data_IF_469967420707
#
_entry.id   IF_469967420707
#
_cell.length_a   1.000
_cell.length_b   1.000
_cell.length_c   1.000
_cell.angle_alpha   90.00
_cell.angle_beta   90.00
_cell.angle_gamma   90.00
#
_symmetry.space_group_name_H-M   'P 1'
#
loop_
_entity.id
_entity.type
_entity.pdbx_description
1 polymer ?
#
# COMPACT_ATOMS: atom_id res chain seq x y z
N UNK A 1 58.66 -64.07 49.39
CA UNK A 1 57.48 -64.77 47.86
C UNK A 1 56.09 -64.14 48.62
N UNK A 2 55.74 -63.56 47.81
CA UNK A 2 54.57 -62.99 47.19
C UNK A 2 54.59 -61.84 45.98
N UNK A 3 53.39 -62.19 44.87
CA UNK A 3 53.20 -61.78 43.87
C UNK A 3 53.62 -59.86 43.64
N UNK A 4 54.13 -59.90 42.05
CA UNK A 4 53.08 -59.22 41.10
C UNK A 4 53.15 -59.78 39.95
N UNK A 5 52.85 -60.54 39.07
CA UNK A 5 52.04 -61.13 38.15
C UNK A 5 51.23 -59.73 37.52
N UNK A 6 50.60 -59.25 38.56
CA UNK A 6 50.23 -57.80 38.09
C UNK A 6 50.26 -56.76 37.11
N UNK A 7 51.68 -56.63 37.27
CA UNK A 7 52.41 -55.35 36.67
C UNK A 7 51.93 -55.66 35.15
N UNK A 8 52.88 -56.78 34.72
CA UNK A 8 52.79 -57.09 33.20
C UNK A 8 51.58 -57.55 32.46
N UNK A 9 50.33 -57.83 33.43
CA UNK A 9 49.12 -57.10 32.55
C UNK A 9 48.27 -56.34 32.57
N UNK A 10 48.68 -55.26 33.41
CA UNK A 10 48.10 -53.54 33.44
C UNK A 10 49.05 -53.26 32.82
N UNK A 11 50.48 -53.62 31.98
CA UNK A 11 51.17 -52.82 31.00
C UNK A 11 50.65 -53.12 29.98
N UNK A 12 50.08 -54.70 29.37
CA UNK A 12 49.63 -54.98 28.07
C UNK A 12 48.02 -54.33 28.17
N UNK A 13 47.62 -53.73 28.78
CA UNK A 13 46.53 -53.18 28.92
C UNK A 13 46.69 -52.14 28.94
N UNK A 14 47.18 -51.20 28.97
CA UNK A 14 48.06 -50.11 29.00
C UNK A 14 48.83 -49.51 27.34
N UNK A 15 49.01 -50.83 27.03
CA UNK A 15 49.66 -50.83 25.03
C UNK A 15 48.40 -50.82 24.32
N UNK A 16 47.02 -51.55 24.82
CA UNK A 16 45.93 -51.43 23.68
C UNK A 16 44.97 -50.57 23.88
N UNK A 17 45.29 -49.10 25.28
CA UNK A 17 44.01 -48.37 25.14
C UNK A 17 44.71 -47.36 24.52
N UNK A 18 45.88 -46.95 23.42
CA UNK A 18 46.23 -45.99 22.72
C UNK A 18 45.09 -45.73 21.26
N UNK A 19 43.37 -45.57 21.87
CA UNK A 19 42.68 -44.85 21.21
C UNK A 19 42.88 -44.38 19.98
N UNK A 20 42.92 -44.41 18.78
CA UNK A 20 43.41 -43.58 17.81
C UNK A 20 42.50 -42.58 17.87
N UNK A 21 42.90 -41.64 17.97
CA UNK A 21 42.00 -40.21 18.29
C UNK A 21 42.08 -40.21 16.77
N UNK A 22 40.57 -40.67 16.17
CA UNK A 22 39.89 -40.22 15.18
C UNK A 22 39.67 -38.54 15.13
N UNK A 23 40.67 -37.67 14.72
CA UNK A 23 40.25 -36.27 14.55
C UNK A 23 39.42 -36.53 13.54
N UNK A 24 38.18 -36.41 14.28
CA UNK A 24 37.05 -35.63 13.40
C UNK A 24 37.27 -34.50 13.17
N UNK A 25 37.81 -34.21 12.00
CA UNK A 25 38.38 -33.35 11.06
C UNK A 25 36.47 -32.80 10.47
N UNK A 26 35.70 -32.24 12.14
CA UNK A 26 34.40 -31.48 11.51
C UNK A 26 35.15 -30.43 10.67
N UNK A 27 34.79 -30.66 9.43
CA UNK A 27 35.16 -30.24 8.31
C UNK A 27 34.01 -28.67 8.72
N UNK A 28 34.68 -27.50 9.16
CA UNK A 28 33.58 -26.23 9.05
C UNK A 28 33.17 -26.02 7.85
N UNK A 29 33.25 -26.36 7.17
CA UNK A 29 33.03 -25.98 5.58
C UNK A 29 31.43 -26.87 5.43
N UNK A 30 30.84 -27.93 6.05
CA UNK A 30 29.55 -28.43 6.23
C UNK A 30 28.79 -27.44 6.82
N UNK A 31 28.92 -26.84 7.62
CA UNK A 31 27.86 -26.41 8.82
C UNK A 31 28.56 -24.71 8.22
N UNK A 32 29.33 -24.26 8.01
CA UNK A 32 29.57 -23.03 7.17
C UNK A 32 28.28 -23.08 5.87
N UNK A 33 28.49 -23.88 4.92
CA UNK A 33 27.04 -24.17 3.59
C UNK A 33 25.98 -24.30 4.30
N UNK A 34 25.60 -24.76 5.20
CA UNK A 34 24.32 -24.68 5.49
C UNK A 34 23.93 -23.46 5.82
N UNK A 35 25.10 -22.83 6.74
CA UNK A 35 24.54 -20.84 7.25
C UNK A 35 24.42 -19.82 6.54
N UNK A 36 25.08 -20.34 5.07
CA UNK A 36 24.84 -19.61 3.84
C UNK A 36 23.80 -19.81 3.28
N UNK A 37 23.21 -21.47 2.79
CA UNK A 37 22.17 -21.53 2.94
C UNK A 37 21.13 -20.43 3.55
N UNK A 38 20.87 -21.32 4.56
CA UNK A 38 19.85 -20.47 5.47
C UNK A 38 19.44 -18.74 5.25
N UNK A 39 21.25 -18.23 5.65
CA UNK A 39 21.04 -17.01 5.11
C UNK A 39 20.26 -16.76 3.55
N UNK A 40 20.45 -17.42 2.91
CA UNK A 40 20.17 -17.13 1.62
C UNK A 40 18.68 -17.71 1.43
N UNK A 41 18.05 -18.42 2.04
CA UNK A 41 16.77 -18.50 2.10
C UNK A 41 15.99 -17.48 2.95
N UNK A 42 16.42 -16.78 4.03
CA UNK A 42 16.22 -15.85 5.02
C UNK A 42 16.19 -14.28 3.74
N UNK A 43 16.96 -14.44 3.41
CA UNK A 43 17.06 -12.85 1.80
C UNK A 43 15.96 -13.30 1.20
N UNK A 44 16.01 -14.40 0.24
CA UNK A 44 14.61 -14.99 -0.24
C UNK A 44 13.52 -14.56 0.27
N UNK A 45 13.22 -15.27 1.53
CA UNK A 45 11.83 -14.87 2.11
C UNK A 45 11.96 -13.30 2.40
N UNK A 46 12.73 -12.53 2.72
CA UNK A 46 12.26 -11.36 2.81
C UNK A 46 12.17 -9.86 1.73
N UNK A 47 12.82 -10.82 0.46
CA UNK A 47 12.84 -10.49 -1.03
C UNK A 47 11.26 -10.85 -1.49
N UNK A 48 10.83 -11.74 -1.11
CA UNK A 48 9.68 -12.90 -1.79
C UNK A 48 8.43 -11.96 -0.80
N UNK A 49 8.76 -11.26 0.25
CA UNK A 49 7.78 -10.38 1.36
C UNK A 49 7.80 -8.91 0.47
N UNK A 50 9.00 -8.57 0.22
CA UNK A 50 9.52 -7.22 -0.13
C UNK A 50 8.39 -7.18 -2.10
N UNK A 51 8.14 -8.35 -2.91
CA UNK A 51 8.08 -8.32 -4.12
C UNK A 51 6.70 -9.01 -4.48
N UNK A 52 6.12 -9.65 -3.22
CA UNK A 52 4.84 -9.94 -3.57
C UNK A 52 3.35 -8.73 -3.36
N UNK A 53 3.06 -8.50 -4.83
CA UNK A 53 1.60 -7.77 -4.86
C UNK A 53 0.79 -7.91 -4.06
N UNK A 54 0.33 -6.92 -3.21
CA UNK A 54 -0.55 -7.53 -1.87
C UNK A 54 -1.72 -7.82 -1.93
N UNK A 55 -2.20 -9.07 -1.97
CA UNK A 55 -3.44 -9.44 -1.59
C UNK A 55 -3.02 -9.49 -0.13
N UNK A 56 -2.76 -8.72 0.69
CA UNK A 56 -2.72 -8.58 2.31
C UNK A 56 -4.36 -8.53 2.09
N UNK A 57 -4.32 -9.54 3.13
CA UNK A 57 -5.54 -9.67 4.00
C UNK A 57 -5.54 -9.43 5.45
N UNK A 58 -6.91 -9.47 6.03
CA UNK A 58 -6.64 -8.46 7.56
C UNK A 58 -7.00 -6.91 7.80
N UNK A 59 -7.38 -6.37 8.66
CA UNK A 59 -7.44 -4.92 8.81
C UNK A 59 -6.24 -4.23 8.59
N UNK A 60 -6.10 -3.02 8.34
CA UNK A 60 -4.94 -2.19 7.24
C UNK A 60 -4.18 -1.71 8.89
N UNK A 61 -2.64 -2.28 9.21
CA UNK A 61 -1.39 -1.78 10.31
C UNK A 61 -0.70 -0.74 10.11
N UNK A 62 -0.33 -0.04 10.97
CA UNK A 62 0.65 1.03 10.78
C UNK A 62 1.80 0.66 10.00
N UNK A 63 2.29 0.84 8.48
CA UNK A 63 3.71 1.21 7.89
C UNK A 63 2.28 0.60 6.39
N UNK A 64 1.44 0.04 6.40
CA UNK A 64 0.77 -0.42 5.20
C UNK A 64 0.71 0.54 4.24
N UNK A 65 0.42 0.31 2.68
CA UNK A 65 0.09 0.70 1.73
C UNK A 65 -0.39 0.25 1.17
N UNK A 66 -2.29 0.77 0.89
CA UNK A 66 -3.17 -0.31 0.28
C UNK A 66 -3.90 0.99 -0.88
N UNK A 67 -3.97 0.88 -1.79
CA UNK A 67 -5.06 0.70 -2.61
C UNK A 67 -6.37 0.35 -3.09
N UNK A 68 -7.21 1.02 -2.80
CA UNK A 68 -8.96 0.65 -3.58
C UNK A 68 -9.28 1.40 -3.54
N UNK A 69 -10.18 0.50 -5.11
CA UNK A 69 -10.48 1.51 -6.13
C UNK A 69 -12.33 1.57 -5.85
N UNK A 70 -12.55 3.10 -5.51
CA UNK A 70 -13.86 3.22 -5.24
C UNK A 70 -14.89 3.68 -6.84
N UNK A 71 -16.07 3.88 -7.01
CA UNK A 71 -16.84 4.81 -8.08
C UNK A 71 -18.31 5.15 -7.34
N UNK A 72 -18.50 6.42 -7.81
CA UNK A 72 -20.05 6.67 -7.57
C UNK A 72 -20.79 6.48 -8.81
N UNK A 73 -21.61 5.89 -8.44
CA UNK A 73 -23.05 5.66 -9.55
C UNK A 73 -24.31 5.91 -9.20
N UNK A 74 -24.74 6.81 -10.38
CA UNK A 74 -26.25 7.09 -10.08
C UNK A 74 -26.53 6.94 -11.25
N UNK A 75 -28.21 5.96 -10.71
CA UNK A 75 -28.64 5.05 -12.03
C UNK A 75 -27.62 4.42 -13.07
N UNK A 76 -27.38 4.52 -14.85
CA UNK A 76 -27.26 4.00 -15.24
C UNK A 76 -25.41 4.66 -15.87
N UNK A 77 -25.20 5.77 -14.95
CA UNK A 77 -24.38 7.18 -15.24
C UNK A 77 -22.99 6.73 -14.21
N UNK A 78 -22.09 6.71 -14.08
CA UNK A 78 -21.08 6.62 -13.84
C UNK A 78 -20.90 8.37 -13.45
N UNK A 79 -20.83 8.51 -11.96
CA UNK A 79 -20.29 10.42 -11.83
C UNK A 79 -18.15 10.05 -11.66
N UNK A 80 -18.28 11.29 -12.20
CA UNK A 80 -16.74 11.90 -11.97
C UNK A 80 -15.93 11.51 -10.31
N UNK A 81 -14.92 10.99 -10.89
CA UNK A 81 -14.29 10.62 -9.09
C UNK A 81 -14.35 11.79 -8.63
N UNK A 82 -14.23 11.46 -7.18
CA UNK A 82 -14.36 12.68 -5.85
C UNK A 82 -12.63 13.41 -6.70
N UNK A 83 -12.90 15.03 -6.69
CA UNK A 83 -12.08 15.73 -6.31
C UNK A 83 -11.57 16.73 -5.58
N UNK A 84 -10.01 16.31 -4.94
CA UNK A 84 -9.51 17.32 -3.69
C UNK A 84 -8.89 18.33 -4.28
N UNK A 85 -9.41 19.42 -3.33
CA UNK A 85 -7.94 20.97 -3.28
C UNK A 85 -6.68 20.07 -3.20
N UNK A 86 -5.37 20.50 -3.28
CA UNK A 86 -3.98 19.92 -3.20
C UNK A 86 -4.24 19.84 -1.49
N UNK A 87 -4.95 20.24 -0.30
CA UNK A 87 -4.79 20.20 1.21
C UNK A 87 -5.51 19.51 1.75
N UNK A 88 -6.64 18.58 0.80
CA UNK A 88 -7.68 17.42 0.83
C UNK A 88 -6.67 16.23 0.38
N UNK A 89 -6.38 16.65 -1.13
CA UNK A 89 -5.68 14.78 -1.82
C UNK A 89 -4.14 14.86 -0.57
N UNK A 90 -3.83 15.96 0.06
CA UNK A 90 -2.35 15.51 1.15
C UNK A 90 -3.70 14.89 2.30
N UNK A 91 -4.55 14.84 1.91
CA UNK A 91 -4.88 14.20 3.53
C UNK A 91 -5.32 12.76 3.23
N UNK A 92 -4.68 12.01 3.50
CA UNK A 92 -4.50 10.64 4.14
C UNK A 92 -5.55 10.05 4.90
N UNK A 93 -7.06 9.10 4.44
CA UNK A 93 -7.90 8.99 5.21
C UNK A 93 -7.29 8.00 6.28
N UNK A 94 -6.79 7.33 6.52
CA UNK A 94 -5.76 6.88 7.64
C UNK A 94 -4.77 7.81 8.41
N UNK A 95 -5.23 9.07 8.37
CA UNK A 95 -4.23 10.34 9.58
C UNK A 95 -2.57 10.25 8.74
N UNK A 96 -2.35 9.24 7.46
CA UNK A 96 -0.59 9.06 7.53
C UNK A 96 0.21 10.14 6.50
N UNK A 97 1.73 9.89 6.15
CA UNK A 97 2.38 11.08 5.44
C UNK A 97 2.19 11.05 4.27
N UNK A 98 1.97 13.01 4.24
CA UNK A 98 1.53 13.49 3.09
C UNK A 98 2.51 13.37 1.85
N UNK A 99 3.78 13.05 1.94
CA UNK A 99 4.72 12.46 1.22
C UNK A 99 4.80 11.55 0.26
N UNK A 100 3.51 10.38 0.90
CA UNK A 100 3.41 9.10 0.37
C UNK A 100 2.51 9.28 -0.85
N UNK A 101 1.67 10.08 -0.57
CA UNK A 101 0.57 10.68 -1.48
C UNK A 101 0.94 10.89 -3.01
N UNK A 102 2.32 11.49 -3.03
CA UNK A 102 3.27 11.86 -4.38
C UNK A 102 3.52 11.58 -5.64
N UNK A 103 2.56 10.17 -5.48
CA UNK A 103 2.44 9.73 -6.84
C UNK A 103 1.16 9.50 -7.69
N UNK A 104 0.13 10.06 -7.01
CA UNK A 104 -1.35 9.92 -7.54
C UNK A 104 -2.03 10.31 -6.94
N UNK A 105 -2.56 11.46 -8.16
CA UNK A 105 -3.62 12.39 -7.90
C UNK A 105 -5.38 11.50 -7.41
N UNK A 106 -5.41 11.39 -5.92
CA UNK A 106 -6.91 11.06 -5.63
C UNK A 106 -8.21 11.12 -6.69
N UNK A 107 -8.01 11.93 -8.03
CA UNK A 107 -8.27 12.43 -8.95
C UNK A 107 -8.81 11.42 -9.53
N UNK A 108 -8.20 10.04 -9.59
CA UNK A 108 -7.95 8.77 -10.57
C UNK A 108 -9.09 7.66 -9.86
N UNK A 109 -9.39 7.71 -8.79
CA UNK A 109 -10.84 6.72 -8.50
C UNK A 109 -10.12 5.46 -7.44
N UNK A 110 -8.99 5.95 -6.88
CA UNK A 110 -8.57 5.39 -6.11
C UNK A 110 -8.77 5.39 -4.73
N UNK A 111 -8.70 4.89 -3.61
CA UNK A 111 -8.26 4.95 -2.59
C UNK A 111 -7.07 4.96 -1.83
N UNK A 112 -6.12 5.62 -1.87
CA UNK A 112 -4.49 5.24 -1.03
C UNK A 112 -4.98 6.08 0.21
N UNK A 113 -4.69 4.06 1.14
CA UNK A 113 -4.41 3.95 2.52
C UNK A 113 -3.64 4.03 3.74
N UNK A 114 -2.81 4.93 4.26
CA UNK A 114 -1.42 4.70 4.86
C UNK A 114 -1.26 4.94 6.35
N UNK A 115 -2.26 3.74 6.35
CA UNK A 115 -2.52 3.56 8.46
C UNK A 115 -1.14 4.00 9.10
N UNK A 116 -1.52 4.73 9.91
CA UNK A 116 -0.37 5.28 10.98
C UNK A 116 -0.52 4.84 12.37
N UNK A 117 0.52 4.93 13.30
CA UNK A 117 0.13 4.21 14.63
C UNK A 117 -0.66 5.42 15.26
N UNK A 118 -1.37 5.19 16.01
CA UNK A 118 -2.67 6.65 16.21
C UNK A 118 -3.75 6.69 15.14
N UNK A 119 -3.12 6.38 14.38
CA UNK A 119 -4.61 6.65 13.28
C UNK A 119 -5.55 5.91 13.21
N UNK A 120 -6.24 5.90 11.64
CA UNK A 120 -7.62 4.84 11.63
C UNK A 120 -7.26 3.60 11.20
N UNK A 121 -6.73 3.00 11.74
CA UNK A 121 -6.46 1.71 11.60
C UNK A 121 -7.25 0.45 12.19
N UNK A 122 -7.03 -0.76 11.77
CA UNK A 122 -8.12 -1.96 12.26
C UNK A 122 -9.24 -2.39 12.00
N UNK A 123 -9.86 -1.81 13.05
CA UNK A 123 -11.41 -1.72 12.85
C UNK A 123 -12.03 -0.38 12.86
N UNK A 124 -10.77 0.58 12.56
CA UNK A 124 -11.45 2.31 12.46
C UNK A 124 -11.27 2.39 10.89
N UNK A 125 -10.46 1.69 10.19
CA UNK A 125 -10.14 2.02 8.26
C UNK A 125 -11.47 1.33 7.97
N UNK A 126 -12.06 2.48 7.42
CA UNK A 126 -13.92 2.57 7.23
C UNK A 126 -13.66 3.45 5.98
N UNK A 127 -14.84 3.01 4.95
CA UNK A 127 -15.05 3.42 3.91
C UNK A 127 -15.50 5.10 4.27
N UNK A 128 -16.32 5.07 5.50
CA UNK A 128 -16.93 6.53 6.02
C UNK A 128 -15.34 7.73 6.48
N UNK A 129 -14.59 7.00 6.90
CA UNK A 129 -13.46 7.71 7.50
C UNK A 129 -12.60 9.03 5.60
N UNK A 130 -12.61 7.75 4.54
CA UNK A 130 -12.62 8.29 3.39
C UNK A 130 -13.08 9.46 2.90
N UNK A 131 -14.65 8.88 3.18
CA UNK A 131 -15.66 10.12 2.50
C UNK A 131 -15.89 11.45 3.88
N UNK A 132 -15.29 10.68 4.49
CA UNK A 132 -15.34 12.56 5.32
C UNK A 132 -13.93 13.66 5.27
N UNK A 133 -13.06 13.02 4.45
CA UNK A 133 -12.41 13.98 3.68
C UNK A 133 -12.60 14.76 2.87
N UNK A 134 -13.55 14.63 1.66
CA UNK A 134 -14.64 15.10 0.69
C UNK A 134 -15.50 15.59 1.31
N UNK A 135 -16.08 15.57 2.91
CA UNK A 135 -17.44 16.06 3.26
C UNK A 135 -18.43 15.57 2.47
N UNK A 136 -18.14 14.58 2.12
CA UNK A 136 -19.64 13.30 1.59
C UNK A 136 -20.38 13.03 2.40
N UNK A 137 -21.80 12.94 2.47
CA UNK A 137 -22.29 12.33 3.33
C UNK A 137 -23.45 11.11 2.98
N UNK A 138 -23.37 9.98 3.25
CA UNK A 138 -23.41 8.89 2.41
C UNK A 138 -23.99 7.99 3.81
N UNK A 139 -25.53 8.24 3.68
CA UNK A 139 -26.66 7.64 4.59
C UNK A 139 -27.53 6.25 4.34
N UNK A 140 -28.07 5.62 4.76
CA UNK A 140 -29.14 4.45 4.12
C UNK A 140 -29.52 4.63 2.72
N UNK A 141 -30.64 6.25 2.82
CA UNK A 141 -31.11 7.04 1.94
C UNK A 141 -30.62 7.93 1.22
N UNK A 142 -29.70 8.86 2.00
CA UNK A 142 -28.93 10.18 1.39
C UNK A 142 -27.49 10.03 0.77
N UNK A 143 -27.32 10.02 -0.58
CA UNK A 143 -26.36 10.75 -0.73
C UNK A 143 -26.09 12.06 -1.35
N UNK A 144 -25.34 13.18 -0.53
CA UNK A 144 -24.74 14.53 -0.75
C UNK A 144 -22.94 14.64 -1.14
N UNK A 145 -23.28 15.08 -1.95
CA UNK A 145 -21.81 15.98 -2.72
C UNK A 145 -21.82 17.28 -2.55
N UNK A 146 -21.10 18.00 -1.72
CA UNK A 146 -20.77 19.11 -0.96
C UNK A 146 -19.99 19.94 -2.76
N UNK A 147 -20.29 21.29 -2.78
CA UNK A 147 -19.53 22.01 -3.19
C UNK A 147 -18.66 22.14 -4.06
N UNK A 148 -17.58 21.26 -3.16
CA UNK A 148 -15.94 21.03 -3.41
C UNK A 148 -15.98 19.90 -4.73
N UNK A 149 -17.55 19.01 -4.86
CA UNK A 149 -17.17 18.19 -6.13
C UNK A 149 -17.99 18.43 -7.01
N UNK A 150 -18.55 19.68 -7.08
CA UNK A 150 -20.06 19.73 -8.08
C UNK A 150 -19.88 20.87 -8.94
N UNK A 151 -18.97 22.18 -7.86
CA UNK A 151 -18.50 23.39 -8.33
C UNK A 151 -19.30 24.38 -6.74
N UNK A 152 -18.77 25.72 -7.32
CA UNK A 152 -19.09 26.55 -6.16
C UNK A 152 -20.71 26.83 -6.17
N UNK A 153 -20.91 27.09 -4.76
CA UNK A 153 -22.50 27.43 -4.48
C UNK A 153 -23.35 26.02 -4.91
N UNK A 154 -22.94 25.21 -5.48
CA UNK A 154 -23.86 23.80 -5.51
C UNK A 154 -23.81 22.90 -4.92
N UNK A 155 -24.70 22.23 -4.38
CA UNK A 155 -24.56 20.90 -4.03
C UNK A 155 -25.54 19.48 -4.29
N UNK A 156 -24.95 18.74 -5.02
CA UNK A 156 -25.44 17.45 -5.18
C UNK A 156 -26.32 16.28 -4.12
N UNK A 157 -27.67 16.65 -4.07
CA UNK A 157 -28.05 15.39 -3.05
C UNK A 157 -29.61 14.75 -3.80
N UNK A 158 -28.90 13.15 -3.86
CA UNK A 158 -29.71 12.00 -4.53
C UNK A 158 -30.14 11.56 -2.85
N UNK A 159 -31.88 12.03 -2.77
CA UNK A 159 -32.75 11.39 -1.22
C UNK A 159 -33.62 10.22 -1.89
N UNK A 160 -33.44 8.72 -1.98
CA UNK A 160 -33.98 7.76 -2.23
C UNK A 160 -35.76 7.57 -2.04
N UNK A 161 -35.98 8.67 -1.13
CA UNK A 161 -37.74 9.08 -0.76
C UNK A 161 -37.99 9.59 -2.01
N UNK A 162 -37.16 10.29 -2.81
CA UNK A 162 -37.81 11.75 -4.08
C UNK A 162 -37.44 11.18 -5.14
N UNK A 163 -36.08 10.50 -5.21
CA UNK A 163 -35.04 10.32 -6.85
C UNK A 163 -35.74 8.88 -6.78
N UNK A 164 -35.73 9.19 -8.32
CA UNK A 164 -36.10 8.18 -9.02
C UNK A 164 -34.94 8.20 -10.64
N UNK A 165 -34.92 6.65 -10.57
CA UNK A 165 -34.15 6.15 -12.01
C UNK A 165 -35.40 5.63 -13.37
N UNK A 166 -35.62 6.34 -14.18
CA UNK A 166 -36.87 5.77 -15.44
C UNK A 166 -37.46 5.85 -14.91
N UNK A 167 -38.70 6.50 -13.87
CA UNK A 167 -39.53 6.33 -12.91
C UNK A 167 -39.43 5.51 -12.17
N UNK A 168 -38.40 4.63 -11.63
CA UNK A 168 -38.65 3.60 -10.77
C UNK A 168 -37.88 3.91 -9.20
N UNK A 169 -38.49 3.55 -8.46
CA UNK A 169 -37.87 3.86 -6.69
C UNK A 169 -36.28 3.63 -6.57
N UNK A 170 -35.51 4.19 -6.35
CA UNK A 170 -34.05 3.94 -6.12
C UNK A 170 -33.57 3.46 -4.71
N UNK A 171 -32.86 2.78 -4.50
CA UNK A 171 -32.04 2.58 -3.29
C UNK A 171 -30.25 2.47 -3.35
N UNK A 172 -29.82 2.81 -2.23
CA UNK A 172 -28.51 3.34 -1.80
C UNK A 172 -28.04 1.88 -1.98
N UNK A 173 -27.06 1.48 -2.90
CA UNK A 173 -26.39 0.26 -2.62
C UNK A 173 -24.73 0.32 -2.78
N UNK A 174 -24.23 -0.21 -1.88
CA UNK A 174 -22.51 -0.40 -1.55
C UNK A 174 -22.25 -1.58 -2.46
N UNK A 175 -21.80 -1.98 -3.60
CA UNK A 175 -21.38 -3.37 -3.81
C UNK A 175 -19.91 -3.55 -3.54
N UNK A 176 -19.11 -4.52 -2.71
CA UNK A 176 -18.03 -4.39 -2.49
C UNK A 176 -17.57 -6.54 -2.96
N UNK A 177 -16.43 -5.97 -3.54
CA UNK A 177 -15.35 -6.81 -4.26
C UNK A 177 -14.12 -6.74 -2.97
N UNK A 178 -13.94 -8.10 -3.13
CA UNK A 178 -12.59 -9.24 -2.23
C UNK A 178 -11.56 -8.10 -2.95
N UNK A 179 -11.65 -8.01 -4.39
CA UNK A 179 -10.36 -7.60 -5.49
C UNK A 179 -11.10 -7.30 -6.44
N UNK A 180 -10.31 -6.39 -7.28
CA UNK A 180 -10.65 -6.23 -9.08
C UNK A 180 -10.97 -7.36 -9.90
N UNK A 181 -9.93 -8.60 -9.43
CA UNK A 181 -10.15 -10.30 -10.00
C UNK A 181 -10.84 -10.81 -9.86
N UNK A 182 -11.86 -10.68 -8.26
CA UNK A 182 -12.65 -11.38 -7.98
C UNK A 182 -14.52 -11.07 -8.53
N UNK A 183 -15.28 -12.17 -9.07
CA UNK A 183 -16.45 -12.11 -9.52
C UNK A 183 -17.76 -12.26 -8.52
N UNK A 184 -16.91 -12.21 -7.22
CA UNK A 184 -17.75 -12.50 -5.96
C UNK A 184 -17.66 -11.54 -5.34
N UNK A 185 -18.86 -10.42 -5.06
CA UNK A 185 -19.42 -9.29 -4.63
C UNK A 185 -20.00 -9.23 -3.05
N UNK A 186 -20.48 -8.50 -2.07
CA UNK A 186 -21.27 -8.54 -1.13
C UNK A 186 -22.27 -6.94 -1.68
N UNK A 187 -23.37 -7.01 -1.68
CA UNK A 187 -24.25 -5.78 -1.51
C UNK A 187 -24.78 -5.66 -0.23
N UNK A 188 -24.60 -4.49 -0.22
CA UNK A 188 -24.57 -3.44 1.35
C UNK A 188 -26.06 -2.58 0.90
N UNK A 189 -27.39 -2.62 1.66
CA UNK A 189 -28.42 -1.74 1.36
C UNK A 189 -28.39 -1.07 2.89
N UNK A 190 -27.35 -0.80 3.82
CA UNK A 190 -27.10 0.28 4.67
C UNK A 190 -25.83 -0.02 5.85
N UNK A 191 -25.63 1.04 6.51
CA UNK A 191 -24.59 0.95 7.05
C UNK A 191 -22.88 1.28 6.54
N UNK A 192 -23.58 1.88 5.34
CA UNK A 192 -21.97 2.17 4.07
C UNK A 192 -20.85 2.67 5.27
N UNK A 193 -21.13 3.40 5.82
CA UNK A 193 -19.97 4.02 6.74
C UNK A 193 -18.87 3.81 7.13
N UNK A 194 -19.86 2.44 8.13
CA UNK A 194 -19.21 1.32 8.37
C UNK A 194 -18.59 0.10 7.82
N UNK A 195 -18.59 0.03 6.48
CA UNK A 195 -18.21 -1.24 5.73
C UNK A 195 -16.37 -0.43 6.14
N UNK A 196 -15.79 -2.08 6.34
CA UNK A 196 -14.15 -2.14 6.46
C UNK A 196 -13.30 -2.17 5.31
N UNK A 197 -12.10 -1.71 5.42
CA UNK A 197 -11.32 -2.58 4.32
C UNK A 197 -10.56 -3.48 5.00
N UNK A 198 -10.73 -4.21 4.36
CA UNK A 198 -10.01 -5.85 4.64
C UNK A 198 -8.63 -6.53 3.82
N UNK A 199 -8.92 -5.87 2.78
CA UNK A 199 -7.77 -6.26 1.70
C UNK A 199 -6.93 -5.04 1.08
N UNK A 200 -6.18 -5.51 0.84
CA UNK A 200 -5.76 -4.71 -0.54
C UNK A 200 -6.24 -4.88 -1.73
N UNK A 201 -6.45 -3.52 -2.15
CA UNK A 201 -7.36 -4.27 -3.97
C UNK A 201 -8.72 -4.57 -3.71
N UNK A 202 -9.46 -4.09 -2.63
CA UNK A 202 -10.45 -3.92 -2.65
C UNK A 202 -11.63 -3.14 -3.64
N UNK A 203 -12.77 -3.28 -4.19
CA UNK A 203 -13.21 -2.49 -4.87
C UNK A 203 -14.43 -2.04 -4.25
N UNK A 204 -14.95 -0.56 -4.43
CA UNK A 204 -16.32 0.05 -3.95
C UNK A 204 -17.09 0.08 -4.61
N UNK A 205 -18.36 -0.22 -5.24
CA UNK A 205 -19.37 0.64 -5.95
C UNK A 205 -20.68 1.24 -5.19
N UNK A 206 -20.57 2.30 -4.97
CA UNK A 206 -21.34 3.45 -4.09
C UNK A 206 -22.50 3.83 -5.46
N UNK A 207 -23.18 3.10 -5.48
CA UNK A 207 -24.96 3.18 -6.19
C UNK A 207 -26.21 3.81 -5.74
N UNK A 208 -26.74 4.36 -6.52
CA UNK A 208 -27.78 5.16 -6.16
C UNK A 208 -29.07 4.40 -7.45
N UNK A 209 -29.40 3.59 -7.30
CA UNK A 209 -30.30 3.08 -8.19
C UNK A 209 -31.48 2.29 -7.92
N UNK A 210 -32.28 1.38 -9.05
CA UNK A 210 -33.04 0.57 -8.87
C UNK A 210 -32.80 -0.46 -8.09
N UNK A 211 -33.66 -1.72 -7.19
CA UNK A 211 -33.51 -2.87 -6.54
C UNK A 211 -33.04 -3.57 -7.05
N UNK A 212 -33.73 -3.84 -8.47
CA UNK A 212 -33.27 -5.02 -9.21
C UNK A 212 -31.78 -4.27 -10.52
N UNK A 213 -30.63 -3.04 -10.44
CA UNK A 213 -30.13 -2.78 -11.28
C UNK A 213 -29.14 -3.40 -11.04
N UNK A 214 -28.04 -3.97 -12.20
CA UNK A 214 -26.83 -4.54 -12.39
C UNK A 214 -26.20 -3.65 -11.79
N UNK A 215 -24.98 -3.66 -10.65
CA UNK A 215 -24.23 -2.56 -10.58
C UNK A 215 -22.41 -3.08 -11.13
N UNK A 216 -21.86 -2.85 -11.81
CA UNK A 216 -20.85 -3.39 -12.69
C UNK A 216 -19.74 -2.49 -11.78
N UNK A 217 -18.78 -3.13 -11.95
CA UNK A 217 -17.75 -2.31 -11.10
C UNK A 217 -17.02 -1.24 -11.85
N UNK A 218 -16.70 -0.18 -10.91
CA UNK A 218 -16.23 1.30 -11.70
C UNK A 218 -15.04 0.92 -12.31
N UNK A 219 -14.17 2.05 -13.39
CA UNK A 219 -14.02 2.16 -14.17
C UNK A 219 -12.26 2.45 -13.72
N UNK A 220 -12.29 3.19 -12.89
CA UNK A 220 -11.16 2.92 -11.90
C UNK A 220 -10.77 1.58 -11.19
N UNK A 221 -10.83 0.59 -11.23
CA UNK A 221 -10.64 -1.19 -11.00
C UNK A 221 -9.26 -1.23 -11.39
N UNK A 222 -9.49 -1.13 -12.83
CA UNK A 222 -8.51 -1.63 -14.00
C UNK A 222 -6.88 -0.85 -13.39
N UNK A 223 -7.29 0.51 -12.74
CA UNK A 223 -5.56 1.22 -12.55
C UNK A 223 -5.34 0.14 -11.50
N UNK A 224 -5.87 -0.72 -10.83
CA UNK A 224 -5.19 -1.58 -9.29
C UNK A 224 -4.40 -2.26 -10.05
N UNK A 225 -4.31 -2.75 -11.18
CA UNK A 225 -3.61 -3.75 -11.83
C UNK A 225 -2.32 -3.08 -12.57
N UNK A 226 -2.82 -1.72 -13.46
CA UNK A 226 -1.28 -1.14 -13.98
C UNK A 226 -0.78 -0.44 -12.37
N UNK A 227 -1.17 -0.57 -11.80
CA UNK A 227 0.08 -0.08 -9.41
C UNK A 227 0.04 -1.23 -9.06
N UNK A 228 0.17 -2.08 -10.11
CA UNK A 228 0.57 -3.48 -9.45
C UNK A 228 0.44 -3.75 -8.04
N UNK A 229 -1.10 -3.50 -7.72
CA UNK A 229 -1.80 -3.80 -6.36
C UNK A 229 -2.29 -5.60 -6.34
N UNK A 230 -2.42 -5.70 -7.40
CA UNK A 230 -3.08 -7.18 -8.26
C UNK A 230 -2.06 -7.85 -9.29
N UNK A 231 -1.73 -8.80 -8.88
CA UNK A 231 -0.80 -9.69 -10.28
C UNK A 231 0.81 -9.13 -10.25
N UNK A 232 1.35 -9.78 -10.23
CA UNK A 232 2.93 -9.84 -10.48
C UNK A 232 3.00 -9.57 -12.21
N UNK A 233 3.24 -8.19 -12.21
CA UNK A 233 4.11 -7.74 -13.74
C UNK A 233 5.09 -8.05 -13.23
N UNK A 234 6.57 -8.03 -14.28
CA UNK A 234 7.70 -8.12 -13.22
C UNK A 234 8.29 -6.96 -13.40
N UNK A 235 8.69 -6.01 -12.02
CA UNK A 235 8.67 -4.51 -12.44
C UNK A 235 10.21 -4.85 -13.16
N UNK A 236 9.86 -4.04 -14.34
CA UNK A 236 10.68 -3.32 -14.90
C UNK A 236 11.78 -2.64 -14.04
N UNK A 237 13.17 -2.99 -13.66
CA UNK A 237 13.93 -2.96 -12.94
C UNK A 237 14.61 -1.40 -14.06
N UNK A 238 14.30 -0.35 -13.30
CA UNK A 238 15.35 0.63 -14.00
C UNK A 238 16.87 0.67 -13.33
N UNK A 239 17.51 0.45 -14.00
CA UNK A 239 18.57 0.43 -13.22
C UNK A 239 19.40 1.51 -12.29
N UNK A 240 19.59 1.25 -11.34
CA UNK A 240 20.05 2.67 -10.39
C UNK A 240 21.62 2.56 -10.59
N UNK A 241 21.50 3.51 -11.33
CA UNK A 241 23.48 4.04 -11.63
C UNK A 241 23.69 4.40 -10.18
N UNK A 242 24.82 3.39 -9.69
CA UNK A 242 25.53 3.85 -8.99
C UNK A 242 26.89 4.56 -9.24
N UNK A 243 27.77 5.67 -8.69
CA UNK A 243 28.68 5.56 -8.06
C UNK A 243 29.04 7.07 -7.75
N UNK A 244 29.49 7.77 -6.75
CA UNK A 244 30.06 8.63 -6.73
C UNK A 244 31.61 8.62 -6.07
N UNK A 245 32.19 8.26 -6.03
CA UNK A 245 33.75 8.37 -5.44
C UNK A 245 33.88 9.69 -4.99
N UNK A 246 34.07 9.91 -3.70
CA UNK A 246 35.23 10.89 -2.49
C UNK A 246 36.39 11.05 -3.32
N UNK A 247 37.14 12.45 -3.25
CA UNK A 247 38.51 12.96 -2.91
C UNK A 247 38.73 14.24 -3.59
N UNK A 248 39.29 15.24 -2.60
CA UNK A 248 40.05 15.93 -2.85
C UNK A 248 39.90 17.55 -3.19
N UNK A 249 39.86 18.13 -1.68
CA UNK A 249 40.61 19.85 -1.63
C UNK A 249 40.42 20.31 -2.57
N UNK A 250 39.84 22.17 -2.55
CA UNK A 250 39.96 23.27 -3.35
C UNK A 250 41.54 23.94 -3.07
N UNK A 251 41.89 23.87 -4.17
CA UNK A 251 43.36 24.85 -4.72
C UNK A 251 42.80 26.30 -5.74
N UNK A 252 43.43 27.65 -4.87
CA UNK A 252 43.87 28.53 -5.22
C UNK A 252 43.34 29.51 -6.48
N UNK A 253 42.42 30.19 -6.70
CA UNK A 253 42.46 31.50 -7.14
C UNK A 253 43.19 31.46 -8.83
N UNK A 254 41.59 32.37 -9.85
CA UNK A 254 42.46 33.50 -10.63
C UNK A 254 40.88 34.44 -11.12
N UNK A 255 41.14 35.34 -10.81
CA UNK A 255 40.41 36.87 -10.97
C UNK A 255 40.57 36.67 -12.45
N UNK A 256 39.29 37.22 -12.93
CA UNK A 256 39.32 38.48 -14.01
C UNK A 256 37.46 39.11 -13.50
N UNK A 257 37.91 40.34 -13.67
CA UNK A 257 36.19 41.14 -13.41
C UNK A 257 35.92 41.42 -14.93
N UNK A 258 34.97 41.59 -15.40
CA UNK A 258 34.14 42.93 -15.94
C UNK A 258 32.28 42.98 -15.75
N UNK A 259 32.76 44.11 -15.31
CA UNK A 259 31.54 44.86 -14.95
C UNK A 259 31.04 45.68 -16.17
N UNK A 260 29.53 45.52 -15.40
CA UNK A 260 28.68 46.67 -16.58
C UNK A 260 27.34 46.59 -15.58
N UNK A 261 26.91 47.55 -14.61
CA UNK A 261 25.78 48.86 -14.07
C UNK A 261 24.89 48.70 -14.83
N UNK A 262 23.98 48.33 -13.96
CA UNK A 262 22.17 49.66 -13.91
C UNK A 262 21.27 49.33 -15.06
N UNK A 263 20.38 48.75 -15.02
CA UNK A 263 19.15 49.81 -14.28
C UNK A 263 17.64 49.01 -14.30
N UNK A 264 16.96 49.41 -12.93
CA UNK A 264 15.41 48.88 -12.76
C UNK A 264 14.69 50.05 -13.39
N UNK A 265 13.62 49.24 -14.12
CA UNK A 265 12.47 50.26 -14.41
C UNK A 265 11.22 49.33 -14.52
N UNK A 266 10.83 49.11 -13.13
CA UNK A 266 8.88 49.54 -13.13
C UNK A 266 8.55 49.90 -14.38
N UNK A 267 7.09 49.63 -14.33
CA UNK A 267 6.19 50.18 -15.03
C UNK A 267 4.71 49.18 -14.91
N UNK A 268 3.59 49.98 -14.46
CA UNK A 268 2.57 49.80 -14.00
C UNK A 268 1.24 50.01 -15.01
N UNK A 269 0.48 49.13 -15.03
CA UNK A 269 -0.77 49.24 -15.74
C UNK A 269 -1.36 49.12 -16.84
N UNK A 270 -2.13 48.35 -16.78
CA UNK A 270 -3.34 48.54 -18.44
C UNK A 270 -4.34 47.61 -17.86
#
# INVERSE_FOLDING_TARGET
MATSSSAKKVAKLASRGKGKKVRFQSGTTFPAIVAIACVLMLVLIGYARASMPGVEAGPPQPGDAWSIAYGIRICDEQLPNLTGTAAELEKDASTGDQTAVQTGSDADGIIHYHPQVGGATGRQARLGVFLDIYDVKLTDTVLELPESQVGPGETRKWDTADFKCDGKDTQIRVRVWKDYTSDDFVDNVTNFRNLRFTNNGMVFAIAVVPKDADIPKPDSAATLTELGVIGGSPATTVPSSDTVPADSTPDTGDTVAATTTVAASTTTGG
#
